data_IF_982884774073
#
_entry.id   IF_982884774073
#
_cell.length_a   1.000
_cell.length_b   1.000
_cell.length_c   1.000
_cell.angle_alpha   90.00
_cell.angle_beta   90.00
_cell.angle_gamma   90.00
#
_symmetry.space_group_name_H-M   'P 1'
#
loop_
_entity.id
_entity.type
_entity.pdbx_description
1 polymer ?
#
# COMPACT_ATOMS: atom_id res chain seq x y z
N UNK A 1 19.45 -17.38 3.10
CA UNK A 1 20.16 -17.65 1.94
C UNK A 1 18.90 -18.78 1.72
N UNK A 2 18.21 -18.34 0.33
CA UNK A 2 17.26 -19.39 -0.19
C UNK A 2 16.24 -18.00 0.01
N UNK A 3 16.18 -17.49 0.19
CA UNK A 3 15.13 -16.51 0.82
C UNK A 3 15.10 -15.29 -0.27
N UNK A 4 13.81 -14.59 -0.65
CA UNK A 4 13.88 -13.38 -1.23
C UNK A 4 14.84 -12.07 -0.36
N UNK A 5 14.79 -10.96 -0.94
CA UNK A 5 15.16 -9.88 -0.33
C UNK A 5 13.93 -9.46 0.43
N UNK A 6 14.04 -8.81 1.59
CA UNK A 6 12.88 -7.50 2.06
C UNK A 6 13.68 -6.52 2.52
N UNK A 7 12.33 -5.10 2.38
CA UNK A 7 12.79 -4.39 3.18
C UNK A 7 11.97 -3.87 4.30
N UNK A 8 12.86 -3.37 5.19
CA UNK A 8 12.40 -3.19 6.65
C UNK A 8 12.67 -1.48 7.38
N UNK A 9 11.85 -1.07 7.74
CA UNK A 9 11.54 0.31 8.16
C UNK A 9 12.21 0.40 10.12
N UNK A 10 13.00 1.33 10.39
CA UNK A 10 13.51 1.44 11.56
C UNK A 10 13.01 3.13 11.88
N UNK A 11 12.28 2.75 12.96
CA UNK A 11 11.93 3.81 13.63
C UNK A 11 12.49 3.94 15.10
N UNK A 12 13.11 5.28 15.05
CA UNK A 12 13.85 6.23 15.83
C UNK A 12 13.51 7.29 16.64
N UNK A 13 13.30 6.77 18.28
CA UNK A 13 12.55 7.88 19.21
C UNK A 13 13.89 9.12 19.13
N UNK A 14 15.14 9.02 18.98
CA UNK A 14 16.20 10.25 18.99
C UNK A 14 16.99 10.27 17.93
N UNK A 15 17.21 11.42 17.56
CA UNK A 15 18.11 11.61 16.74
C UNK A 15 20.09 11.12 16.84
N UNK A 16 20.41 10.78 17.97
CA UNK A 16 21.40 9.76 18.77
C UNK A 16 21.37 8.47 18.02
N UNK A 17 20.03 8.00 18.29
CA UNK A 17 20.19 6.70 18.01
C UNK A 17 20.27 6.66 16.74
N UNK A 18 19.13 7.48 15.93
CA UNK A 18 19.64 7.52 14.50
C UNK A 18 20.95 7.41 13.98
N UNK A 19 22.06 7.89 14.78
CA UNK A 19 23.48 8.29 14.40
C UNK A 19 24.03 7.58 14.81
N UNK A 20 23.89 6.25 16.07
CA UNK A 20 24.32 5.18 16.47
C UNK A 20 23.84 4.27 15.62
N UNK A 21 22.39 3.77 15.05
CA UNK A 21 22.10 2.89 13.50
C UNK A 21 22.96 3.28 12.47
N UNK A 22 23.06 4.29 12.03
CA UNK A 22 23.89 4.41 11.00
C UNK A 22 25.63 4.03 10.80
N UNK A 23 26.10 4.07 12.27
CA UNK A 23 27.16 3.34 12.46
C UNK A 23 27.46 2.16 12.73
N UNK A 24 26.12 1.17 13.20
CA UNK A 24 26.36 -0.14 12.80
C UNK A 24 25.99 -0.75 11.40
N UNK A 25 25.26 0.43 10.90
CA UNK A 25 24.80 -0.04 9.13
C UNK A 25 25.52 0.16 8.44
N UNK A 26 26.61 0.87 9.21
CA UNK A 26 28.20 1.28 8.22
C UNK A 26 29.34 0.30 7.79
N UNK A 27 28.89 -1.25 9.24
CA UNK A 27 29.82 -2.25 8.98
C UNK A 27 29.23 -3.22 7.91
N UNK A 28 27.96 -2.87 7.51
CA UNK A 28 27.03 -4.15 7.20
C UNK A 28 26.93 -3.59 5.62
N UNK A 29 27.29 -2.55 4.80
CA UNK A 29 27.38 -1.95 3.58
C UNK A 29 28.33 -1.26 3.63
N UNK A 30 28.37 -1.14 2.59
CA UNK A 30 29.69 -0.66 1.50
C UNK A 30 29.77 0.92 0.65
N UNK A 31 28.48 1.33 1.14
CA UNK A 31 28.45 2.62 1.63
C UNK A 31 27.00 3.46 1.85
N UNK A 32 27.15 3.80 3.39
CA UNK A 32 26.36 4.05 4.07
C UNK A 32 25.47 5.44 3.53
N UNK A 33 25.60 6.10 2.45
CA UNK A 33 24.96 7.50 2.12
C UNK A 33 24.21 6.75 1.14
N UNK A 34 24.21 6.04 0.08
CA UNK A 34 23.84 5.54 -0.57
C UNK A 34 22.02 4.78 -0.49
N UNK A 35 21.02 4.95 -0.97
CA UNK A 35 19.53 4.48 -0.56
C UNK A 35 19.92 3.20 -0.84
N UNK A 36 19.14 2.42 -0.44
CA UNK A 36 18.56 0.95 -0.17
C UNK A 36 19.41 -0.23 -0.69
N UNK A 37 20.31 0.04 0.11
CA UNK A 37 21.88 -1.20 -0.13
C UNK A 37 21.44 -2.27 0.52
N UNK A 38 21.89 -3.57 -0.30
CA UNK A 38 21.57 -4.52 0.77
C UNK A 38 22.43 -5.24 1.61
N UNK A 39 22.01 -4.62 3.41
CA UNK A 39 22.68 -5.29 4.49
C UNK A 39 23.72 -6.65 4.95
N UNK A 40 23.27 -7.65 3.87
CA UNK A 40 23.64 -8.87 3.48
C UNK A 40 23.08 -10.10 5.02
N UNK A 41 22.28 -9.29 5.87
CA UNK A 41 21.79 -9.53 6.61
C UNK A 41 20.55 -10.31 7.01
N UNK A 42 20.00 -11.34 8.29
CA UNK A 42 18.68 -11.69 7.93
C UNK A 42 17.54 -10.20 8.71
N UNK A 43 16.62 -10.13 8.59
CA UNK A 43 15.43 -9.66 8.96
C UNK A 43 15.85 -9.90 10.61
N UNK A 44 16.15 -11.07 11.11
CA UNK A 44 16.22 -11.09 12.61
C UNK A 44 17.21 -10.84 13.22
N UNK A 45 18.54 -10.41 12.49
CA UNK A 45 19.52 -9.75 12.67
C UNK A 45 19.03 -8.06 12.59
N UNK A 46 19.16 -8.07 11.72
CA UNK A 46 18.11 -6.49 11.28
C UNK A 46 17.86 -6.33 12.74
N UNK A 47 16.71 -6.98 13.04
CA UNK A 47 15.95 -6.37 14.17
C UNK A 47 16.61 -6.50 15.62
N UNK A 48 17.48 -6.95 15.88
CA UNK A 48 18.14 -7.10 17.20
C UNK A 48 19.54 -6.33 16.79
N UNK A 49 19.55 -5.85 16.24
CA UNK A 49 20.41 -4.38 16.17
C UNK A 49 19.86 -3.44 16.10
N UNK A 50 18.29 -3.12 15.80
CA UNK A 50 17.62 -1.77 15.80
C UNK A 50 17.02 -1.89 17.01
N UNK A 51 16.57 -3.03 17.63
CA UNK A 51 16.57 -3.38 18.34
C UNK A 51 16.99 -3.11 19.96
N UNK A 52 18.78 -3.29 20.03
CA UNK A 52 19.36 -2.87 21.03
C UNK A 52 19.22 -1.46 21.25
N UNK A 53 19.61 -0.72 19.86
CA UNK A 53 19.70 0.77 19.63
C UNK A 53 18.58 1.79 20.37
N UNK A 54 17.37 0.66 20.69
CA UNK A 54 16.19 1.20 21.34
C UNK A 54 15.19 1.48 19.79
N UNK A 55 15.40 1.30 18.94
CA UNK A 55 14.45 1.76 17.76
C UNK A 55 13.07 0.75 17.71
N UNK A 56 12.59 0.87 16.70
CA UNK A 56 11.43 -0.30 16.36
C UNK A 56 11.76 -0.75 14.60
N UNK A 57 11.54 -1.71 14.66
CA UNK A 57 11.43 -2.35 13.31
C UNK A 57 10.05 -2.74 13.15
N UNK A 58 9.67 -2.66 11.79
CA UNK A 58 8.14 -2.63 10.72
C UNK A 58 7.98 -3.06 9.84
N UNK A 59 8.02 -4.37 9.13
CA UNK A 59 8.05 -4.98 7.93
C UNK A 59 7.35 -3.82 6.80
N UNK A 60 7.98 -3.59 6.36
CA UNK A 60 7.71 -2.56 4.59
C UNK A 60 6.93 -3.06 3.61
N UNK A 61 6.14 -2.53 3.21
CA UNK A 61 5.44 -2.59 2.49
C UNK A 61 5.40 -4.39 1.91
N UNK A 62 4.71 -4.70 2.48
CA UNK A 62 5.17 -6.57 3.01
C UNK A 62 4.38 -7.79 2.12
N UNK A 63 4.00 -6.85 0.64
CA UNK A 63 2.82 -8.13 -0.13
C UNK A 63 3.97 -7.14 -1.81
N UNK A 64 4.56 -6.63 -2.18
CA UNK A 64 5.49 -6.02 -2.96
C UNK A 64 6.06 -7.09 -3.51
N UNK A 65 5.74 -7.33 -5.22
CA UNK A 65 6.19 -8.32 -5.67
C UNK A 65 7.93 -9.07 -5.49
N UNK A 66 8.10 -7.71 -5.38
CA UNK A 66 10.22 -7.51 -4.96
C UNK A 66 10.08 -6.90 -3.79
N UNK A 67 10.98 -7.35 -3.01
CA UNK A 67 11.80 -7.25 -1.91
C UNK A 67 11.11 -6.32 -0.72
N UNK A 68 10.03 -7.67 -0.96
CA UNK A 68 8.54 -7.93 0.46
C UNK A 68 8.96 -9.01 1.27
N UNK A 69 8.06 -9.46 2.44
CA UNK A 69 8.08 -10.19 3.14
C UNK A 69 7.07 -11.34 2.69
N UNK A 70 6.04 -10.94 2.09
CA UNK A 70 5.23 -12.02 1.64
C UNK A 70 5.28 -12.36 0.17
N UNK A 71 5.32 -11.30 -0.85
CA UNK A 71 5.66 -11.20 -1.98
C UNK A 71 6.40 -12.10 -2.85
N UNK A 72 7.67 -12.08 -1.84
CA UNK A 72 8.79 -12.74 -2.52
C UNK A 72 9.90 -13.43 -1.09
N UNK A 73 9.84 -13.42 0.19
CA UNK A 73 10.26 -13.87 0.97
C UNK A 73 10.01 -15.25 1.77
N UNK A 74 8.56 -15.53 2.44
CA UNK A 74 8.60 -15.99 2.94
C UNK A 74 6.86 -16.74 3.27
N UNK A 75 6.33 -17.74 3.51
CA UNK A 75 4.59 -17.50 3.52
C UNK A 75 3.96 -17.27 5.43
N UNK A 76 4.92 -17.57 5.49
CA UNK A 76 4.50 -16.91 7.41
C UNK A 76 5.61 -15.86 7.98
N UNK A 77 5.52 -15.11 8.73
CA UNK A 77 6.58 -14.43 9.88
C UNK A 77 6.84 -14.85 10.71
N UNK A 78 6.86 -16.29 11.46
CA UNK A 78 7.66 -17.21 11.48
C UNK A 78 8.57 -17.69 11.19
N UNK A 79 8.66 -17.78 9.66
CA UNK A 79 10.05 -18.61 8.91
C UNK A 79 11.22 -17.27 8.88
N UNK A 80 10.98 -15.87 9.00
CA UNK A 80 11.88 -14.95 9.31
C UNK A 80 12.11 -14.10 10.98
N UNK A 81 11.61 -14.03 11.72
CA UNK A 81 11.43 -13.72 12.69
C UNK A 81 10.77 -14.82 13.91
N UNK A 82 11.80 -14.62 15.10
CA UNK A 82 11.55 -15.45 16.54
C UNK A 82 10.11 -15.05 16.73
N UNK A 83 9.92 -16.02 17.71
CA UNK A 83 8.11 -15.73 18.48
C UNK A 83 8.47 -14.48 19.15
N UNK A 84 9.76 -14.47 20.20
CA UNK A 84 10.13 -13.23 20.85
C UNK A 84 10.08 -11.70 20.16
N UNK A 85 10.36 -11.76 18.69
CA UNK A 85 10.57 -10.98 17.96
C UNK A 85 9.46 -10.10 17.61
N UNK A 86 8.22 -11.05 17.52
CA UNK A 86 7.07 -10.77 16.68
C UNK A 86 6.01 -10.05 17.61
N UNK A 87 6.75 -10.46 18.98
CA UNK A 87 6.08 -9.86 19.96
C UNK A 87 6.18 -8.05 20.13
N UNK A 88 7.32 -8.00 19.60
CA UNK A 88 8.07 -6.47 19.45
C UNK A 88 7.45 -5.60 18.45
N UNK A 89 6.76 -6.50 17.14
CA UNK A 89 6.78 -5.65 15.87
C UNK A 89 5.36 -5.46 16.12
N UNK A 90 5.08 -3.81 16.47
CA UNK A 90 3.56 -3.50 16.73
C UNK A 90 2.65 -3.23 15.01
N UNK A 91 3.54 -3.24 13.93
CA UNK A 91 2.56 -2.61 13.06
C UNK A 91 3.16 -3.94 11.71
N UNK A 92 2.61 -3.55 10.97
CA UNK A 92 3.10 -4.33 9.26
C UNK A 92 2.60 -2.84 8.36
N UNK A 93 3.73 -2.34 7.40
CA UNK A 93 3.12 -2.07 6.12
C UNK A 93 2.82 -2.28 5.48
N UNK A 94 1.27 -2.51 4.58
CA UNK A 94 0.88 -2.72 3.39
C UNK A 94 1.75 -2.45 2.10
N UNK A 95 1.75 -1.48 1.83
CA UNK A 95 2.51 -0.28 0.64
C UNK A 95 1.29 -0.94 -0.31
N UNK A 96 1.91 -0.45 -1.25
CA UNK A 96 1.21 -0.02 -2.97
C UNK A 96 0.53 -1.54 -3.48
N UNK A 97 0.83 -2.02 -3.27
CA UNK A 97 0.22 -3.33 -3.73
C UNK A 97 -0.90 -4.28 -3.16
N UNK A 98 -0.87 -3.83 -1.92
CA UNK A 98 -2.42 -4.46 -0.73
C UNK A 98 -2.92 -2.97 -0.24
N UNK A 99 -4.27 -3.95 0.22
CA UNK A 99 -5.45 -3.26 0.92
C UNK A 99 -5.46 -3.95 2.03
N UNK A 100 -6.50 -3.61 3.17
CA UNK A 100 -6.79 -4.50 4.18
C UNK A 100 -7.41 -6.09 3.76
N UNK A 101 -8.23 -5.78 2.69
CA UNK A 101 -9.00 -7.06 2.11
C UNK A 101 -7.85 -8.27 1.35
N UNK A 102 -6.75 -7.69 1.20
CA UNK A 102 -6.12 -8.49 0.56
C UNK A 102 -4.99 -9.22 1.89
N UNK A 103 -4.34 -8.02 2.56
CA UNK A 103 -4.16 -8.81 4.00
C UNK A 103 -4.55 -9.74 4.70
N UNK A 104 -5.66 -9.36 4.94
CA UNK A 104 -6.71 -9.76 6.11
C UNK A 104 -7.24 -11.35 5.67
N UNK A 105 -6.24 -11.58 4.69
CA UNK A 105 -6.20 -13.25 4.49
C UNK A 105 -5.59 -14.13 5.33
N UNK A 106 -4.48 -13.80 5.36
CA UNK A 106 -3.68 -13.70 6.27
C UNK A 106 -3.82 -13.56 8.12
N UNK A 107 -4.56 -15.17 8.91
CA UNK A 107 -4.74 -15.51 9.86
C UNK A 107 -3.54 -14.43 10.95
N UNK A 108 -2.32 -14.60 10.84
CA UNK A 108 -1.36 -14.44 11.66
C UNK A 108 -1.53 -12.83 11.37
N UNK A 109 -1.85 -11.87 10.60
CA UNK A 109 -1.81 -10.20 10.24
C UNK A 109 -3.04 -9.83 11.63
N UNK A 110 -3.58 -10.79 11.78
CA UNK A 110 -4.98 -9.64 12.53
C UNK A 110 -4.39 -9.68 14.25
N UNK A 111 -3.10 -9.94 14.19
CA UNK A 111 -2.70 -9.26 15.50
C UNK A 111 -1.90 -7.58 15.40
N UNK A 112 -1.35 -7.51 14.22
CA UNK A 112 -0.77 -6.09 13.67
C UNK A 112 -1.48 -5.26 13.42
N UNK A 113 -1.18 -4.08 13.54
CA UNK A 113 -1.90 -2.67 13.09
C UNK A 113 -1.01 -2.60 11.62
N UNK A 114 -2.09 -2.18 10.94
CA UNK A 114 -1.97 -2.15 9.42
C UNK A 114 -1.24 -0.51 9.15
N UNK A 115 0.36 -0.15 8.54
CA UNK A 115 0.09 1.03 8.07
C UNK A 115 0.48 1.26 6.48
N UNK A 116 -0.07 2.16 5.82
CA UNK A 116 -0.40 2.80 4.39
C UNK A 116 0.59 3.65 4.51
N UNK A 117 1.93 4.04 3.82
CA UNK A 117 2.71 4.88 3.73
C UNK A 117 3.17 4.89 2.38
N UNK A 118 3.25 6.18 1.86
CA UNK A 118 3.70 6.10 0.63
C UNK A 118 4.84 5.61 -0.11
N UNK A 119 6.00 5.24 0.42
CA UNK A 119 7.45 5.20 0.18
C UNK A 119 7.39 5.82 -1.53
N UNK A 120 7.40 7.62 -0.74
CA UNK A 120 7.36 8.60 -1.59
C UNK A 120 8.88 8.61 -2.41
N UNK A 121 9.40 8.49 -3.62
CA UNK A 121 10.40 9.00 -4.41
C UNK A 121 10.63 10.39 -5.35
N UNK A 122 9.67 10.65 -5.10
CA UNK A 122 9.49 12.19 -5.52
C UNK A 122 8.29 13.43 -4.66
N UNK A 123 8.33 14.34 -4.75
CA UNK A 123 7.27 15.24 -4.23
C UNK A 123 6.10 14.95 -4.66
N UNK A 124 5.72 14.45 -5.67
CA UNK A 124 4.22 14.34 -5.94
C UNK A 124 4.06 13.02 -5.22
N UNK A 125 4.79 12.28 -5.13
CA UNK A 125 4.54 10.76 -4.31
C UNK A 125 3.94 10.96 -2.96
N UNK A 126 4.60 12.22 -2.20
CA UNK A 126 4.25 12.54 -0.98
C UNK A 126 2.88 11.91 -0.60
N UNK A 127 2.71 11.25 0.11
CA UNK A 127 1.25 10.94 0.87
C UNK A 127 0.35 10.32 -0.23
N UNK A 128 0.76 9.89 -1.32
CA UNK A 128 -0.25 8.73 -1.95
C UNK A 128 -1.41 7.90 -1.47
N UNK A 129 -0.20 7.13 0.25
CA UNK A 129 -0.90 6.56 0.92
C UNK A 129 -0.52 7.19 2.66
N UNK A 130 -1.12 7.14 3.38
CA UNK A 130 -1.26 7.90 4.81
C UNK A 130 -2.28 7.36 5.62
N UNK A 131 -1.74 7.51 6.65
CA UNK A 131 -3.01 6.90 7.65
C UNK A 131 -3.57 8.18 8.70
N UNK A 132 -5.06 7.85 9.06
CA UNK A 132 -5.27 9.25 10.01
C UNK A 132 -4.96 8.62 11.84
N UNK A 133 -4.33 9.11 12.47
CA UNK A 133 -4.05 8.56 13.54
C UNK A 133 -4.90 9.49 14.96
N UNK A 134 -5.29 8.79 15.70
CA UNK A 134 -6.30 9.04 17.11
C UNK A 134 -4.91 9.17 17.99
N UNK A 135 -4.44 10.29 18.51
CA UNK A 135 -2.84 10.95 18.97
C UNK A 135 -3.44 11.53 20.51
N UNK A 136 -3.48 11.52 21.53
CA UNK A 136 -3.05 12.75 22.74
C UNK A 136 -2.53 13.90 22.41
N UNK A 137 -1.03 13.56 21.90
CA UNK A 137 0.17 14.59 21.23
C UNK A 137 1.00 14.00 20.51
N UNK A 138 1.35 15.16 19.52
CA UNK A 138 2.24 14.36 18.19
C UNK A 138 3.30 14.35 18.22
N UNK A 139 3.88 13.17 19.23
CA UNK A 139 5.39 13.01 19.08
C UNK A 139 5.50 11.38 19.17
N UNK A 140 6.55 10.78 19.42
CA UNK A 140 6.60 9.35 18.55
C UNK A 140 6.37 8.28 19.39
N UNK A 141 6.07 8.62 21.31
CA UNK A 141 5.83 7.62 22.17
C UNK A 141 4.26 7.55 21.77
N UNK A 142 3.59 8.87 21.25
CA UNK A 142 2.31 8.51 21.13
C UNK A 142 1.81 7.66 19.59
N UNK A 143 2.46 7.96 18.88
CA UNK A 143 2.63 6.93 17.65
C UNK A 143 2.82 5.47 18.18
N UNK A 144 3.91 5.18 19.05
CA UNK A 144 3.70 3.78 19.69
C UNK A 144 2.61 3.59 19.80
N UNK A 145 1.89 4.09 20.98
CA UNK A 145 0.71 4.15 21.95
C UNK A 145 -0.34 3.32 20.46
N UNK A 146 -0.90 4.01 19.61
CA UNK A 146 -1.35 3.67 18.33
C UNK A 146 -0.96 2.88 17.82
N UNK A 147 0.67 2.46 17.34
CA UNK A 147 0.45 0.91 16.70
C UNK A 147 0.14 -0.09 17.70
N UNK A 148 0.73 0.08 18.99
CA UNK A 148 0.10 -0.97 19.93
C UNK A 148 -1.36 -0.69 20.46
N UNK A 149 -2.29 -0.35 19.80
CA UNK A 149 -3.52 0.08 20.33
C UNK A 149 -3.74 0.53 21.70
N UNK A 150 -2.91 1.12 22.99
CA UNK A 150 -2.94 1.20 24.18
C UNK A 150 -3.60 2.62 23.91
N UNK A 151 -4.27 2.78 25.25
CA UNK A 151 -4.12 4.18 26.06
C UNK A 151 -5.55 4.74 25.23
N UNK A 152 -6.06 4.14 24.07
CA UNK A 152 -7.04 4.62 23.74
C UNK A 152 -6.47 5.51 22.32
N UNK A 153 -5.00 5.20 21.71
CA UNK A 153 -4.80 5.70 20.64
C UNK A 153 -4.60 4.74 19.81
N UNK A 154 -4.84 4.81 18.43
CA UNK A 154 -5.22 3.92 17.45
C UNK A 154 -4.91 4.68 15.98
N UNK A 155 -4.84 3.72 15.11
CA UNK A 155 -5.33 4.13 13.48
C UNK A 155 -6.87 4.20 13.33
N UNK A 156 -7.11 5.31 12.95
CA UNK A 156 -8.68 4.91 12.72
C UNK A 156 -9.20 5.05 11.60
N UNK A 157 -8.03 5.17 10.37
CA UNK A 157 -8.75 4.70 9.31
C UNK A 157 -6.86 5.16 8.32
N UNK A 158 -6.57 3.98 7.30
CA UNK A 158 -5.99 4.17 6.45
C UNK A 158 -6.48 4.40 4.95
N UNK A 159 -5.57 4.88 4.51
CA UNK A 159 -5.68 5.75 2.79
C UNK A 159 -4.37 5.22 1.96
N UNK A 160 -5.05 4.79 0.77
CA UNK A 160 -4.17 3.87 0.29
C UNK A 160 -4.87 3.66 -1.26
N UNK A 161 -3.83 3.27 -2.48
CA UNK A 161 -4.12 2.58 -3.37
C UNK A 161 -5.22 1.71 -3.89
N UNK A 162 -6.05 1.58 -4.68
CA UNK A 162 -6.86 0.56 -4.91
C UNK A 162 -5.80 -0.50 -5.60
N UNK A 163 -5.56 -1.91 -5.08
CA UNK A 163 -4.42 -2.81 -5.57
C UNK A 163 -4.46 -3.15 -6.59
N UNK A 164 -5.83 -3.31 -7.42
CA UNK A 164 -6.49 -3.23 -8.97
C UNK A 164 -5.31 -2.35 -9.78
N UNK A 165 -5.31 -1.29 -9.06
CA UNK A 165 -4.55 -0.66 -10.43
C UNK A 165 -2.95 -1.16 -10.27
N UNK A 166 -2.71 -1.42 -9.17
CA UNK A 166 -1.31 -2.20 -9.19
C UNK A 166 -0.68 -2.79 -10.63
N UNK A 167 0.13 -2.72 -10.73
CA UNK A 167 1.63 -3.55 -12.34
C UNK A 167 1.38 -4.56 -12.19
N UNK A 168 1.17 -5.60 -10.98
CA UNK A 168 1.15 -7.08 -10.44
C UNK A 168 0.02 -7.54 -9.48
N UNK A 169 -1.27 -6.94 -9.79
CA UNK A 169 -2.26 -7.65 -9.09
C UNK A 169 -2.71 -9.09 -9.31
N UNK A 170 -2.93 -8.86 -10.42
CA UNK A 170 -3.27 -10.68 -10.98
C UNK A 170 -2.41 -11.01 -12.28
N UNK A 171 -2.49 -12.45 -11.39
CA UNK A 171 -1.47 -13.17 -12.65
C UNK A 171 -1.77 -12.76 -14.02
N UNK A 172 -0.33 -12.86 -14.85
CA UNK A 172 -0.32 -12.40 -16.07
C UNK A 172 0.37 -13.55 -16.86
N UNK A 173 -0.04 -14.08 -18.34
CA UNK A 173 0.36 -15.11 -19.30
C UNK A 173 1.50 -14.48 -19.96
N UNK A 174 2.65 -15.05 -20.09
CA UNK A 174 4.02 -14.08 -20.87
C UNK A 174 3.76 -14.46 -22.03
N UNK A 175 3.15 -15.64 -22.75
CA UNK A 175 2.57 -16.36 -24.61
C UNK A 175 1.54 -15.27 -24.56
N UNK A 176 0.56 -15.00 -24.07
CA UNK A 176 -0.43 -15.00 -24.96
C UNK A 176 -0.57 -13.17 -24.10
N UNK A 177 -0.25 -12.52 -23.59
CA UNK A 177 -0.11 -11.24 -22.68
C UNK A 177 -1.45 -10.74 -22.11
N UNK A 178 -2.16 -12.15 -21.94
CA UNK A 178 -3.58 -12.04 -20.76
C UNK A 178 -3.13 -12.08 -19.50
N UNK A 179 -4.11 -11.41 -18.76
CA UNK A 179 -4.25 -10.71 -17.50
C UNK A 179 -5.32 -11.79 -17.13
N UNK A 180 -5.07 -12.63 -15.97
CA UNK A 180 -6.33 -13.63 -15.75
C UNK A 180 -7.61 -13.00 -14.77
N UNK A 181 -8.36 -13.40 -15.12
CA UNK A 181 -9.82 -13.40 -14.74
C UNK A 181 -10.56 -14.04 -13.69
N UNK A 182 -9.95 -15.10 -13.90
CA UNK A 182 -10.58 -16.41 -12.79
C UNK A 182 -10.26 -16.47 -11.75
N UNK A 183 -10.59 -17.25 -10.91
CA UNK A 183 -10.74 -17.25 -9.19
C UNK A 183 -9.27 -17.70 -9.11
N UNK A 184 -8.87 -16.57 -8.40
CA UNK A 184 -7.39 -17.31 -7.54
C UNK A 184 -7.12 -18.02 -6.92
N UNK A 185 -6.14 -18.88 -6.64
CA UNK A 185 -4.95 -18.35 -7.43
C UNK A 185 -4.94 -19.22 -8.38
N UNK A 186 -4.45 -18.54 -9.96
CA UNK A 186 -4.22 -18.93 -10.89
C UNK A 186 -2.71 -19.10 -10.66
N UNK A 187 -2.63 -20.73 -11.81
CA UNK A 187 -1.20 -21.82 -11.90
C UNK A 187 -1.24 -22.09 -13.19
N UNK A 188 -2.13 -21.43 -14.17
CA UNK A 188 -1.98 -21.83 -15.82
C UNK A 188 -2.82 -20.75 -16.54
N UNK A 189 -2.48 -19.96 -17.68
CA UNK A 189 -3.47 -19.56 -18.60
C UNK A 189 -4.52 -19.98 -18.73
N UNK A 190 -5.76 -19.12 -18.53
CA UNK A 190 -7.19 -19.89 -18.74
C UNK A 190 -7.47 -19.30 -19.99
N UNK A 191 -6.44 -18.96 -21.31
CA UNK A 191 -6.95 -18.68 -22.01
C UNK A 191 -6.12 -19.57 -23.01
N UNK A 192 -4.62 -20.14 -22.92
CA UNK A 192 -3.76 -20.59 -23.79
C UNK A 192 -3.25 -21.70 -22.98
N UNK A 193 -3.45 -22.16 -22.04
CA UNK A 193 -3.03 -23.34 -20.96
C UNK A 193 -1.52 -23.49 -20.54
N UNK A 194 -1.06 -22.70 -20.93
CA UNK A 194 0.27 -22.20 -20.57
C UNK A 194 0.79 -21.88 -19.47
N UNK A 195 1.60 -22.57 -18.75
CA UNK A 195 2.25 -22.68 -17.22
C UNK A 195 3.42 -21.07 -17.38
N UNK A 196 3.77 -20.56 -18.46
CA UNK A 196 4.37 -19.42 -18.04
C UNK A 196 3.54 -18.08 -17.74
N UNK A 197 3.71 -18.30 -16.77
CA UNK A 197 3.18 -16.97 -15.52
C UNK A 197 3.74 -16.34 -14.87
N UNK A 198 3.56 -15.13 -14.59
CA UNK A 198 3.91 -13.82 -13.86
C UNK A 198 3.15 -14.07 -12.58
N UNK A 199 3.19 -14.99 -11.37
CA UNK A 199 2.06 -14.84 -10.16
C UNK A 199 2.00 -13.16 -9.90
N UNK A 200 0.78 -12.83 -9.62
CA UNK A 200 -0.01 -11.66 -9.13
C UNK A 200 -0.35 -11.49 -7.71
N UNK A 201 0.45 -10.61 -6.97
CA UNK A 201 0.37 -10.23 -5.50
C UNK A 201 -1.29 -10.69 -5.11
N UNK A 202 -2.38 -10.54 -5.57
CA UNK A 202 -3.85 -11.40 -4.88
C UNK A 202 -3.72 -12.73 -4.88
N UNK A 203 -3.12 -13.31 -5.87
CA UNK A 203 -2.76 -14.93 -6.16
C UNK A 203 -2.05 -15.43 -5.32
N UNK A 204 -1.03 -14.94 -5.33
CA UNK A 204 0.12 -14.81 -4.11
C UNK A 204 -0.48 -15.26 -2.79
N UNK A 205 -1.42 -14.27 -2.54
CA UNK A 205 -2.14 -13.86 -1.34
C UNK A 205 -2.82 -14.91 -0.80
N UNK A 206 -3.44 -15.15 -2.25
CA UNK A 206 -4.88 -15.87 -1.94
C UNK A 206 -4.03 -18.04 -1.50
N UNK A 207 -3.43 -17.86 -2.48
CA UNK A 207 -2.36 -19.40 -2.66
C UNK A 207 -1.44 -19.32 -0.72
N UNK A 208 -1.12 -18.17 0.06
CA UNK A 208 -0.86 -18.58 1.10
C UNK A 208 -2.00 -18.32 1.93
N UNK A 209 -3.42 -17.92 1.79
CA UNK A 209 -3.95 -17.07 2.99
C UNK A 209 -4.34 -18.79 3.34
N UNK A 210 -5.17 -17.97 5.15
CA UNK A 210 -5.71 -18.86 5.93
C UNK A 210 -6.97 -18.96 5.87
N UNK A 211 -7.89 -18.18 4.95
CA UNK A 211 -9.11 -17.69 4.45
C UNK A 211 -9.39 -17.89 3.54
N UNK A 212 -10.94 -18.37 2.46
CA UNK A 212 -11.27 -18.40 1.28
C UNK A 212 -11.69 -16.73 0.78
N UNK A 213 -12.47 -16.52 2.13
CA UNK A 213 -12.87 -14.69 2.35
C UNK A 213 -11.99 -14.20 3.18
N UNK A 214 -12.02 -12.46 2.93
CA UNK A 214 -11.00 -12.06 4.10
C UNK A 214 -11.87 -11.96 5.21
N UNK A 215 -11.06 -12.01 6.58
CA UNK A 215 -11.82 -11.90 7.60
C UNK A 215 -10.82 -10.99 8.88
N UNK A 216 -11.04 -9.76 8.57
CA UNK A 216 -10.98 -8.29 9.49
C UNK A 216 -10.97 -8.56 11.03
N UNK A 217 -10.32 -8.51 11.79
CA UNK A 217 -10.19 -8.54 13.67
C UNK A 217 -11.60 -7.12 13.68
N UNK A 218 -11.96 -7.06 14.56
CA UNK A 218 -13.14 -5.90 15.34
C UNK A 218 -12.01 -4.54 15.69
N UNK A 219 -10.99 -4.35 15.51
CA UNK A 219 -10.12 -3.41 15.93
C UNK A 219 -9.66 -2.92 14.47
N UNK A 220 -9.42 -3.10 13.76
CA UNK A 220 -8.93 -3.38 11.92
C UNK A 220 -9.53 -1.71 11.26
N UNK A 221 -9.44 -0.67 11.33
CA UNK A 221 -10.44 0.50 10.43
C UNK A 221 -10.44 0.36 9.49
N UNK A 222 -11.09 1.28 8.86
CA UNK A 222 -11.24 1.19 7.17
C UNK A 222 -10.78 1.62 6.22
N UNK A 223 -9.95 1.17 5.23
CA UNK A 223 -9.56 1.46 4.43
C UNK A 223 -10.60 2.10 2.91
N UNK A 224 -9.61 3.14 3.07
CA UNK A 224 -10.17 3.91 1.73
C UNK A 224 -9.60 4.15 0.82
N UNK A 225 -9.90 3.76 -0.77
CA UNK A 225 -9.25 3.63 -1.63
C UNK A 225 -9.41 4.50 -2.40
N UNK A 226 -8.35 4.93 -2.72
CA UNK A 226 -7.42 6.21 -3.21
C UNK A 226 -7.22 5.95 -4.63
N UNK A 227 -7.84 7.33 -5.90
CA UNK A 227 -7.05 6.81 -7.36
C UNK A 227 -6.60 8.12 -7.03
N UNK A 228 -5.32 7.80 -8.15
CA UNK A 228 -4.16 9.22 -7.87
C UNK A 228 -4.82 9.62 -9.23
N UNK A 229 -4.80 10.94 -8.70
CA UNK A 229 -5.33 12.29 -10.07
C UNK A 229 -4.79 12.04 -11.29
N UNK A 230 -3.55 12.00 -11.69
CA UNK A 230 -3.13 11.39 -12.87
C UNK A 230 -4.06 10.10 -13.52
N UNK A 231 -4.72 9.42 -12.73
CA UNK A 231 -5.51 8.19 -13.35
C UNK A 231 -6.86 8.46 -13.87
N UNK A 232 -7.44 9.37 -13.39
CA UNK A 232 -8.57 9.98 -13.40
C UNK A 232 -8.64 10.47 -14.41
N UNK A 233 -9.43 9.73 -15.46
CA UNK A 233 -9.96 9.99 -16.83
C UNK A 233 -10.50 11.76 -17.23
N UNK A 234 -9.40 12.61 -18.01
CA UNK A 234 -10.00 13.87 -18.81
C UNK A 234 -8.62 14.39 -17.44
N UNK A 235 -8.04 13.91 -16.45
CA UNK A 235 -7.07 14.64 -15.73
C UNK A 235 -5.66 14.00 -16.38
N UNK A 236 -5.36 15.41 -17.03
CA UNK A 236 -3.42 14.90 -17.43
C UNK A 236 -2.62 16.22 -16.63
N UNK A 237 -1.60 16.40 -17.29
CA UNK A 237 -0.32 16.96 -16.69
C UNK A 237 -1.24 18.56 -16.37
N UNK A 238 -1.87 19.33 -18.06
CA UNK A 238 -2.27 20.72 -17.71
C UNK A 238 -3.08 20.51 -16.81
N UNK A 239 -4.57 19.77 -17.05
CA UNK A 239 -5.29 20.26 -15.50
C UNK A 239 -4.85 19.78 -14.33
N UNK A 240 -3.89 19.05 -14.29
CA UNK A 240 -3.50 18.80 -12.91
C UNK A 240 -2.93 20.53 -12.30
N UNK A 241 -2.20 20.62 -13.07
CA UNK A 241 -1.48 21.97 -12.66
C UNK A 241 -2.74 23.10 -12.14
N UNK A 242 -3.55 23.04 -13.35
CA UNK A 242 -4.88 24.15 -13.17
C UNK A 242 -5.40 24.05 -11.94
N UNK A 243 -5.49 22.70 -11.12
CA UNK A 243 -6.04 22.08 -9.99
C UNK A 243 -5.06 22.59 -8.56
N UNK A 244 -3.71 22.53 -9.34
CA UNK A 244 -2.47 22.93 -7.73
C UNK A 244 -2.65 24.45 -8.20
N UNK A 245 -2.69 25.25 -8.94
CA UNK A 245 -2.91 26.73 -9.35
C UNK A 245 -3.96 27.23 -8.38
N UNK A 246 -5.18 26.04 -8.42
CA UNK A 246 -6.24 26.87 -7.60
C UNK A 246 -6.42 26.54 -6.01
N UNK A 247 -6.05 25.16 -5.66
CA UNK A 247 -6.19 24.28 -4.92
C UNK A 247 -4.98 23.91 -3.56
N UNK A 248 -4.15 24.25 -4.16
CA UNK A 248 -2.79 24.20 -3.13
C UNK A 248 -1.90 22.83 -3.41
N UNK A 249 -2.70 21.96 -2.64
CA UNK A 249 -2.47 20.79 -2.90
C UNK A 249 -3.35 19.77 -3.26
N UNK A 250 -2.91 18.80 -3.43
CA UNK A 250 -3.48 17.26 -3.96
C UNK A 250 -4.51 16.81 -2.66
N UNK A 251 -3.91 17.04 -1.19
CA UNK A 251 -4.61 16.72 -0.09
C UNK A 251 -5.98 17.69 -0.14
N UNK A 252 -6.12 19.08 -0.05
CA UNK A 252 -6.55 19.88 -0.42
C UNK A 252 -8.20 20.25 -1.69
N UNK A 253 -7.24 19.14 -2.70
CA UNK A 253 -8.35 18.29 -3.56
C UNK A 253 -9.13 17.24 -3.12
N UNK A 254 -8.41 16.24 -2.12
CA UNK A 254 -8.57 15.27 -2.06
C UNK A 254 -10.27 14.96 -1.35
N UNK A 255 -9.65 16.33 -0.05
CA UNK A 255 -10.53 16.27 1.48
C UNK A 255 -11.64 17.06 1.26
N UNK A 256 -10.77 18.19 0.70
CA UNK A 256 -11.70 19.78 1.30
C UNK A 256 -12.62 20.39 0.16
N UNK A 257 -11.69 20.15 -1.01
CA UNK A 257 -12.60 20.86 -2.43
C UNK A 257 -13.72 20.61 -2.91
N UNK A 258 -15.22 21.30 -2.88
CA UNK A 258 -16.31 21.11 -3.48
C UNK A 258 -16.60 20.69 -5.01
N UNK A 259 -17.44 19.84 -5.06
CA UNK A 259 -17.82 19.25 -6.81
C UNK A 259 -18.25 20.72 -7.20
N UNK A 260 -18.69 21.39 -6.99
CA UNK A 260 -18.69 22.90 -7.86
C UNK A 260 -17.78 23.77 -7.51
N UNK A 261 -16.46 24.02 -6.47
CA UNK A 261 -15.13 24.24 -6.82
C UNK A 261 -14.50 23.47 -8.14
N UNK A 262 -14.66 22.54 -7.88
CA UNK A 262 -13.50 21.39 -8.84
C UNK A 262 -13.98 21.85 -10.42
N UNK A 263 -15.59 21.72 -10.68
CA UNK A 263 -16.21 22.55 -12.02
C UNK A 263 -16.04 23.56 -12.62
N UNK A 264 -16.02 24.51 -11.80
CA UNK A 264 -15.35 25.96 -11.96
C UNK A 264 -14.04 25.78 -12.73
N UNK A 265 -12.87 25.23 -12.32
CA UNK A 265 -11.56 24.94 -12.51
C UNK A 265 -11.44 23.92 -13.98
N UNK A 266 -12.63 23.01 -14.35
CA UNK A 266 -12.18 21.44 -14.98
C UNK A 266 -13.01 21.23 -15.87
N UNK A 267 -14.57 21.98 -15.26
CA UNK A 267 -15.27 21.36 -15.64
C UNK A 267 -16.12 20.38 -15.04
N UNK A 268 -17.47 19.93 -15.57
CA UNK A 268 -18.37 18.98 -14.64
C UNK A 268 -18.26 17.72 -14.86
N UNK A 269 -17.76 17.48 -16.22
CA UNK A 269 -17.04 15.89 -16.61
C UNK A 269 -15.95 15.56 -15.53
N UNK A 270 -15.00 16.62 -15.53
CA UNK A 270 -13.81 15.87 -15.15
C UNK A 270 -14.08 15.86 -13.20
N UNK A 271 -14.36 17.04 -12.98
CA UNK A 271 -15.23 17.53 -11.51
C UNK A 271 -15.39 16.04 -11.03
N UNK A 272 -17.05 15.17 -11.59
CA UNK A 272 -17.31 14.51 -11.33
C UNK A 272 -16.73 13.13 -11.41
N UNK A 273 -15.58 12.78 -12.12
CA UNK A 273 -14.33 11.68 -12.08
C UNK A 273 -13.88 12.23 -10.95
N UNK A 274 -13.37 13.09 -10.70
CA UNK A 274 -12.80 13.36 -9.53
C UNK A 274 -13.65 13.17 -8.12
N UNK A 275 -14.92 13.48 -8.20
CA UNK A 275 -15.10 13.31 -6.87
C UNK A 275 -15.57 11.58 -6.93
N UNK A 276 -15.92 11.28 -7.84
CA UNK A 276 -16.16 9.04 -7.88
C UNK A 276 -14.42 9.05 -7.51
N UNK A 277 -13.60 9.57 -8.12
CA UNK A 277 -12.29 9.01 -7.65
C UNK A 277 -11.75 8.87 -6.22
N UNK A 278 -12.64 9.82 -5.26
CA UNK A 278 -12.13 10.10 -4.22
C UNK A 278 -13.17 9.25 -3.53
N UNK A 279 -14.47 8.81 -3.37
CA UNK A 279 -14.85 7.74 -3.14
C UNK A 279 -14.69 6.33 -3.24
N UNK A 280 -13.66 6.65 -4.01
CA UNK A 280 -13.54 4.51 -4.35
C UNK A 280 -14.34 4.30 -5.71
N UNK A 281 -14.87 5.70 -6.03
CA UNK A 281 -16.59 4.67 -6.50
C UNK A 281 -16.25 3.99 -8.12
N UNK A 282 -15.11 4.46 -8.85
CA UNK A 282 -14.52 4.79 -10.31
C UNK A 282 -14.34 2.80 -10.44
N UNK A 283 -14.97 2.18 -11.57
CA UNK A 283 -15.18 0.80 -12.08
C UNK A 283 -13.55 0.90 -12.71
N UNK A 284 -12.82 -0.60 -12.29
CA UNK A 284 -11.24 -0.48 -12.31
C UNK A 284 -11.04 -2.00 -13.18
N UNK A 285 -10.73 -1.94 -14.22
CA UNK A 285 -9.60 -3.33 -14.46
C UNK A 285 -8.48 -3.44 -14.25
N UNK A 286 -7.99 -4.87 -13.55
CA UNK A 286 -6.85 -4.93 -12.94
C UNK A 286 -5.38 -5.00 -13.92
N UNK A 287 -4.97 -4.76 -13.18
CA UNK A 287 -3.17 -5.06 -13.56
C UNK A 287 -2.83 -5.78 -13.62
N UNK A 288 -1.82 -6.13 -14.38
CA UNK A 288 -1.08 -7.50 -14.20
C UNK A 288 0.22 -7.76 -15.13
N UNK A 289 1.29 -8.67 -14.91
CA UNK A 289 2.72 -8.19 -15.91
C UNK A 289 3.48 -7.44 -15.90
N UNK A 290 3.29 -6.14 -14.97
CA UNK A 290 4.44 -5.02 -15.05
C UNK A 290 3.84 -3.61 -15.67
N UNK A 291 2.07 -4.05 -16.25
CA UNK A 291 1.31 -3.12 -16.87
C UNK A 291 0.05 -2.90 -15.56
N UNK A 292 0.09 -1.48 -15.37
CA UNK A 292 -1.24 -0.74 -14.25
C UNK A 292 -2.24 -1.15 -14.90
N UNK A 293 -3.04 -1.76 -13.82
CA UNK A 293 -4.75 -1.33 -14.38
C UNK A 293 -5.18 -0.02 -14.45
N UNK A 294 -6.41 -0.07 -14.33
CA UNK A 294 -6.75 1.46 -15.88
C UNK A 294 -8.30 1.67 -15.00
N UNK A 295 -9.05 3.19 -14.94
CA UNK A 295 -10.19 3.16 -14.74
C UNK A 295 -10.70 2.89 -16.50
N UNK A 296 -11.91 1.93 -15.90
CA UNK A 296 -12.90 1.87 -17.55
C UNK A 296 -13.20 2.95 -17.40
N UNK A 297 -13.60 3.43 -18.36
CA UNK A 297 -14.50 4.55 -18.95
C UNK A 297 -16.10 4.15 -18.97
N UNK A 298 -16.98 4.70 -18.29
CA UNK A 298 -18.27 4.61 -18.50
C UNK A 298 -18.90 3.83 -19.52
N UNK A 299 -19.17 3.18 -19.51
CA UNK A 299 -20.22 2.64 -21.19
C UNK A 299 -20.80 3.78 -21.28
N UNK A 300 -21.37 4.79 -22.60
CA UNK A 300 -22.13 5.44 -22.98
C UNK A 300 -23.49 4.66 -22.62
N UNK A 301 -23.89 4.99 -21.52
CA UNK A 301 -25.41 4.38 -21.21
C UNK A 301 -26.59 5.29 -22.15
N UNK A 302 -26.98 4.61 -23.16
CA UNK A 302 -28.13 5.34 -24.37
C UNK A 302 -29.05 5.32 -23.39
N UNK A 303 -29.76 6.28 -22.76
CA UNK A 303 -31.10 6.76 -22.33
C UNK A 303 -31.08 7.23 -20.84
N UNK A 304 -31.71 8.20 -20.74
CA UNK A 304 -31.84 9.22 -19.92
C UNK A 304 -32.17 8.42 -18.33
N UNK A 305 -31.49 8.31 -17.48
CA UNK A 305 -31.72 8.46 -16.10
C UNK A 305 -30.75 9.25 -15.10
N UNK A 306 -31.36 10.61 -14.58
CA UNK A 306 -30.46 11.58 -13.79
C UNK A 306 -30.49 10.59 -12.63
N UNK A 307 -28.94 10.22 -12.20
CA UNK A 307 -28.88 10.03 -11.37
C UNK A 307 -28.70 11.14 -10.30
N UNK A 308 -29.52 11.84 -9.63
CA UNK A 308 -29.40 12.77 -8.71
C UNK A 308 -28.59 12.51 -7.88
N UNK A 309 -27.00 12.55 -8.24
CA UNK A 309 -25.78 12.64 -6.87
C UNK A 309 -26.39 13.56 -6.10
N UNK A 310 -27.38 13.54 -4.32
CA UNK A 310 -27.67 14.59 -3.53
C UNK A 310 -26.27 15.11 -3.25
N UNK A 311 -26.16 16.54 -3.55
CA UNK A 311 -24.74 16.99 -3.36
C UNK A 311 -24.12 17.19 -1.93
#
# INVERSE_FOLDING_TARGET
KGGGHSHQIAYFPYFKDIKEFSKALSLLVTNVTLSSQNCKISAQEAFQIINKIGGILIPAHAFTPHKSIYGNCVRRLPEIFSRATLKKIPAIELGLSADTEIADHLKELAEYTFLTNSDAHSLPKIGREYNIVELEKANFKEILLALQRKEGRKIIANYGLDPKLGKYHRTFCEICNYTATSNPPVYKCEKCGSDKIVKGVFDRIIEIGDYQQSISPSHRPPYYHQVPLEFVPGVGKKTLNKLFDYFGTEMNILHKASYQEISRVVGFEIAQNIILARKGLLNLSPGGGGKYGKVKKKEKISGDKNLQLNF
#
